data_IF_917340600710
#
_entry.id   IF_917340600710
#
_cell.length_a   1.000
_cell.length_b   1.000
_cell.length_c   1.000
_cell.angle_alpha   90.00
_cell.angle_beta   90.00
_cell.angle_gamma   90.00
#
_symmetry.space_group_name_H-M   'P 1'
#
loop_
_entity.id
_entity.type
_entity.pdbx_description
1 polymer ?
#
# COMPACT_ATOMS: atom_id res chain seq x y z
N UNK A 1 -1.89 23.81 -6.63
CA UNK A 1 -2.86 22.64 -7.49
C UNK A 1 -3.15 23.20 -8.37
N UNK A 2 -3.38 23.25 -9.65
CA UNK A 2 -4.17 23.12 -10.89
C UNK A 2 -4.39 22.18 -11.26
N UNK A 3 -5.65 22.15 -12.36
CA UNK A 3 -5.93 21.04 -13.10
C UNK A 3 -6.40 21.30 -14.43
N UNK A 4 -6.05 20.57 -15.11
CA UNK A 4 -6.57 20.55 -16.89
C UNK A 4 -8.15 19.72 -16.45
N UNK A 5 -8.96 20.00 -17.20
CA UNK A 5 -10.62 19.26 -16.65
C UNK A 5 -11.46 19.49 -18.40
N UNK A 6 -12.48 18.76 -18.64
CA UNK A 6 -13.34 18.56 -19.40
C UNK A 6 -14.93 18.36 -18.60
N UNK A 7 -15.82 19.30 -18.94
CA UNK A 7 -17.44 18.65 -18.42
C UNK A 7 -18.05 17.62 -19.49
N UNK A 8 -18.18 16.41 -18.78
CA UNK A 8 -18.94 15.82 -19.51
C UNK A 8 -20.48 15.03 -18.60
N UNK A 9 -21.23 15.23 -19.29
CA UNK A 9 -22.78 15.04 -18.88
C UNK A 9 -22.76 15.74 -17.48
N UNK A 10 -22.50 16.52 -17.09
CA UNK A 10 -22.81 17.59 -15.94
C UNK A 10 -21.42 17.24 -15.01
N UNK A 11 -20.89 15.87 -15.06
CA UNK A 11 -19.67 15.66 -14.34
C UNK A 11 -17.97 15.99 -14.82
N UNK A 12 -17.01 16.43 -13.86
CA UNK A 12 -15.92 17.07 -14.53
C UNK A 12 -14.76 15.77 -14.70
N UNK A 13 -14.39 15.44 -15.88
CA UNK A 13 -13.04 14.49 -16.08
C UNK A 13 -11.69 15.53 -15.88
N UNK A 14 -11.11 14.72 -15.02
CA UNK A 14 -9.74 15.13 -14.80
C UNK A 14 -8.58 15.19 -15.99
N UNK A 15 -7.71 15.73 -16.97
CA UNK A 15 -7.33 15.24 -17.73
C UNK A 15 -5.41 15.64 -17.73
N UNK A 16 -5.54 16.36 -16.84
CA UNK A 16 -4.13 16.66 -16.54
C UNK A 16 -3.89 17.61 -14.58
N UNK A 17 -2.80 17.36 -14.17
CA UNK A 17 -2.75 17.92 -12.81
C UNK A 17 -0.87 18.93 -12.78
N UNK A 18 -1.15 19.89 -12.27
CA UNK A 18 0.08 20.89 -12.36
C UNK A 18 0.22 21.24 -10.62
N UNK A 19 1.57 20.70 -9.72
CA UNK A 19 1.46 21.05 -8.73
C UNK A 19 3.49 20.85 -8.77
N UNK A 20 3.54 22.18 -7.71
CA UNK A 20 5.35 21.70 -7.56
C UNK A 20 5.03 20.77 -6.92
N UNK A 21 4.47 20.27 -5.77
CA UNK A 21 4.90 19.10 -5.08
C UNK A 21 4.88 17.87 -6.00
N UNK A 22 4.87 16.95 -4.85
CA UNK A 22 4.89 15.58 -5.59
C UNK A 22 3.59 14.76 -5.09
N UNK A 23 2.52 15.02 -4.70
CA UNK A 23 1.31 14.71 -3.82
C UNK A 23 -0.01 15.15 -5.17
N UNK A 24 -0.70 14.54 -5.34
CA UNK A 24 -2.07 14.73 -6.45
C UNK A 24 -3.37 14.15 -5.16
N UNK A 25 -2.91 15.73 -4.94
CA UNK A 25 -5.03 15.59 -4.27
C UNK A 25 -6.20 16.17 -5.62
N UNK A 26 -6.46 14.85 -5.72
CA UNK A 26 -7.66 15.11 -6.48
C UNK A 26 -9.05 15.51 -5.97
N UNK A 27 -9.58 16.91 -6.30
CA UNK A 27 -10.51 17.26 -5.62
C UNK A 27 -11.67 16.62 -6.01
N UNK A 28 -12.98 16.33 -5.11
CA UNK A 28 -14.49 15.82 -4.99
C UNK A 28 -15.06 16.90 -6.36
N UNK A 29 -14.89 18.23 -6.41
CA UNK A 29 -15.61 18.87 -7.55
C UNK A 29 -14.71 19.91 -8.15
N UNK A 30 -15.27 20.08 -9.29
CA UNK A 30 -14.47 21.43 -9.99
C UNK A 30 -15.13 21.66 -10.86
N UNK A 31 -15.50 23.42 -10.47
CA UNK A 31 -16.26 24.02 -11.39
C UNK A 31 -17.92 23.89 -11.11
N UNK A 32 -17.71 23.56 -9.69
CA UNK A 32 -19.40 23.27 -9.45
C UNK A 32 -20.17 21.40 -9.83
N UNK A 33 -19.13 20.84 -10.70
CA UNK A 33 -19.03 19.41 -11.34
C UNK A 33 -18.60 18.34 -10.51
N UNK A 34 -19.07 17.24 -9.85
CA UNK A 34 -18.20 15.91 -9.22
C UNK A 34 -17.52 15.53 -9.81
N UNK A 35 -16.12 15.46 -9.66
CA UNK A 35 -15.08 14.44 -10.39
C UNK A 35 -15.58 13.31 -10.52
N UNK A 36 -15.84 12.70 -11.24
CA UNK A 36 -15.78 11.32 -11.70
C UNK A 36 -14.92 10.48 -12.35
N UNK A 37 -13.97 11.20 -13.01
CA UNK A 37 -13.18 10.07 -13.92
C UNK A 37 -11.69 10.96 -13.93
N UNK A 38 -10.67 10.20 -14.34
CA UNK A 38 -9.65 10.74 -14.50
C UNK A 38 -9.38 10.15 -15.84
N UNK A 39 -8.91 10.98 -16.73
CA UNK A 39 -8.82 10.77 -18.40
C UNK A 39 -7.46 9.78 -18.80
N UNK A 40 -7.79 8.94 -19.78
CA UNK A 40 -6.18 8.62 -20.39
C UNK A 40 -5.54 8.98 -20.23
N UNK A 41 -4.50 8.59 -20.01
CA UNK A 41 -2.88 9.23 -19.61
C UNK A 41 -2.95 10.14 -18.59
N UNK A 42 -3.72 10.71 -17.57
CA UNK A 42 -3.90 11.57 -16.75
C UNK A 42 -2.39 12.36 -16.09
N UNK A 43 -1.94 11.32 -16.04
CA UNK A 43 -0.42 11.27 -15.11
C UNK A 43 0.86 10.78 -15.79
N UNK A 44 0.71 10.45 -17.12
CA UNK A 44 1.55 9.71 -18.00
C UNK A 44 2.55 11.05 -18.68
N UNK A 45 4.05 10.85 -18.42
CA UNK A 45 4.79 11.49 -19.10
C UNK A 45 4.45 11.53 -20.85
N UNK A 46 4.01 10.25 -21.46
CA UNK A 46 3.89 9.59 -22.56
C UNK A 46 3.08 10.30 -23.43
N UNK A 47 2.08 11.29 -23.00
CA UNK A 47 1.08 12.04 -24.22
C UNK A 47 1.59 12.96 -24.91
N UNK A 48 1.16 12.86 -26.47
CA UNK A 48 1.80 13.77 -26.94
C UNK A 48 1.30 15.24 -26.35
N UNK A 49 2.24 16.06 -26.26
CA UNK A 49 2.30 17.34 -25.53
C UNK A 49 1.18 17.78 -27.03
N UNK A 50 1.50 18.34 -28.10
CA UNK A 50 0.80 18.68 -29.71
C UNK A 50 -0.60 18.19 -29.27
N UNK A 51 -0.93 16.76 -28.92
CA UNK A 51 -2.74 16.27 -28.95
C UNK A 51 -3.13 17.54 -27.66
N UNK A 52 -2.56 17.21 -26.78
CA UNK A 52 -2.87 18.16 -25.21
C UNK A 52 -3.15 19.80 -25.64
N UNK A 53 -2.57 19.67 -26.67
CA UNK A 53 -2.37 21.59 -26.92
C UNK A 53 -3.57 21.76 -27.66
N UNK A 54 -3.99 21.34 -28.52
CA UNK A 54 -4.97 21.19 -29.65
C UNK A 54 -6.74 21.37 -28.79
N UNK A 55 -6.29 20.43 -27.83
CA UNK A 55 -7.45 19.90 -27.13
C UNK A 55 -7.90 21.38 -25.98
N UNK A 56 -6.60 22.29 -25.40
CA UNK A 56 -6.86 23.81 -24.94
C UNK A 56 -6.95 24.38 -26.00
N UNK A 57 -6.72 24.26 -27.07
CA UNK A 57 -6.74 25.46 -28.48
C UNK A 57 -8.39 25.58 -29.13
N UNK A 58 -8.79 24.41 -28.54
CA UNK A 58 -10.33 24.11 -29.31
C UNK A 58 -11.52 23.96 -28.08
N UNK A 59 -11.07 24.48 -26.62
CA UNK A 59 -11.48 25.04 -25.70
C UNK A 59 -12.42 23.85 -24.77
N UNK A 60 -11.74 22.20 -25.46
CA UNK A 60 -12.54 21.07 -24.79
C UNK A 60 -11.88 20.70 -23.71
N UNK A 61 -11.16 21.29 -23.60
CA UNK A 61 -10.41 21.46 -22.24
C UNK A 61 -10.23 22.79 -21.21
N UNK A 62 -10.36 22.96 -20.47
CA UNK A 62 -10.52 23.79 -19.59
C UNK A 62 -9.41 23.63 -18.24
N UNK A 63 -8.53 25.03 -17.56
CA UNK A 63 -7.59 24.91 -16.34
C UNK A 63 -8.66 25.81 -15.35
N UNK A 64 -8.59 24.76 -14.47
CA UNK A 64 -9.06 25.30 -13.04
C UNK A 64 -7.90 25.17 -11.72
N UNK A 65 -7.99 26.51 -10.77
CA UNK A 65 -7.29 26.80 -9.29
C UNK A 65 -7.92 25.82 -8.66
N UNK A 66 -7.51 25.11 -8.02
CA UNK A 66 -8.24 24.74 -6.55
C UNK A 66 -8.16 25.45 -5.35
N UNK A 67 -6.88 26.71 -5.55
CA UNK A 67 -7.15 27.68 -4.19
C UNK A 67 -8.05 28.52 -4.70
N UNK A 68 -7.85 29.04 -5.82
CA UNK A 68 -9.15 30.37 -5.88
C UNK A 68 -10.18 29.74 -6.09
N UNK A 69 -10.49 28.83 -6.72
CA UNK A 69 -11.55 27.82 -7.14
C UNK A 69 -11.71 28.84 -8.41
N UNK A 70 -11.46 29.13 -9.87
CA UNK A 70 -11.84 30.26 -10.57
C UNK A 70 -11.12 29.12 -11.34
N UNK A 71 -11.54 29.29 -13.00
CA UNK A 71 -11.10 29.19 -13.93
C UNK A 71 -10.30 29.98 -14.74
N UNK A 72 -9.47 29.53 -15.44
CA UNK A 72 -7.97 30.40 -16.01
C UNK A 72 -7.58 30.07 -17.15
N UNK A 73 -7.78 31.08 -17.78
CA UNK A 73 -7.75 31.10 -19.75
C UNK A 73 -6.84 30.56 -20.67
N UNK A 74 -5.61 30.12 -19.77
CA UNK A 74 -4.76 29.83 -20.50
C UNK A 74 -4.25 28.15 -19.60
N UNK A 75 -3.39 27.53 -20.31
CA UNK A 75 -1.99 26.50 -19.59
C UNK A 75 -1.41 27.25 -18.92
N UNK A 76 -1.12 26.63 -17.44
CA UNK A 76 0.26 27.36 -16.87
C UNK A 76 1.67 27.44 -17.70
N UNK A 77 2.49 28.69 -17.28
CA UNK A 77 3.36 29.13 -18.08
C UNK A 77 4.54 28.02 -17.75
N UNK A 78 5.90 27.84 -18.33
CA UNK A 78 6.52 27.07 -18.37
C UNK A 78 7.33 27.41 -16.41
N UNK A 79 6.97 28.65 -15.98
CA UNK A 79 7.61 29.62 -14.77
C UNK A 79 6.49 29.08 -13.73
N UNK A 80 5.10 28.56 -14.10
CA UNK A 80 4.74 27.93 -13.17
C UNK A 80 4.34 26.53 -12.80
N UNK A 81 3.86 26.12 -12.27
CA UNK A 81 3.76 24.67 -11.66
C UNK A 81 3.73 23.85 -12.76
N UNK A 82 4.36 22.78 -12.66
CA UNK A 82 5.10 22.33 -13.46
C UNK A 82 3.70 20.92 -13.97
N UNK A 83 3.61 19.99 -14.73
CA UNK A 83 2.87 18.68 -14.71
C UNK A 83 2.84 17.99 -14.34
N UNK A 84 2.62 17.28 -12.97
CA UNK A 84 2.84 16.61 -12.17
C UNK A 84 2.81 14.76 -12.75
N UNK A 85 3.38 14.44 -13.33
CA UNK A 85 3.11 13.43 -13.98
C UNK A 85 5.22 12.40 -13.89
N UNK A 86 5.05 11.08 -14.70
CA UNK A 86 6.10 10.30 -14.39
C UNK A 86 6.60 10.12 -13.56
N UNK A 87 8.29 10.80 -13.07
CA UNK A 87 8.75 10.69 -12.30
C UNK A 87 8.82 11.34 -11.27
N UNK A 88 8.03 12.33 -11.24
CA UNK A 88 7.34 13.77 -10.56
C UNK A 88 6.39 13.36 -9.27
N UNK A 89 5.63 12.41 -9.53
CA UNK A 89 4.15 12.09 -8.90
C UNK A 89 4.97 11.00 -7.87
N UNK A 90 4.82 10.69 -6.75
CA UNK A 90 5.35 9.87 -5.52
C UNK A 90 3.83 9.57 -5.40
N UNK A 91 2.83 10.06 -4.77
CA UNK A 91 1.52 10.15 -3.99
C UNK A 91 0.34 10.77 -4.94
N UNK A 92 -0.80 9.60 -5.38
CA UNK A 92 -1.84 10.63 -5.45
C UNK A 92 -3.49 9.70 -4.94
N UNK A 93 -4.07 10.71 -4.44
CA UNK A 93 -5.35 10.38 -3.69
C UNK A 93 -6.39 10.66 -4.25
N UNK A 94 -7.36 9.84 -4.89
CA UNK A 94 -8.83 9.98 -5.28
C UNK A 94 -9.72 10.09 -4.84
N UNK A 95 -10.83 11.16 -5.09
CA UNK A 95 -12.11 11.42 -4.42
C UNK A 95 -12.99 10.10 -4.26
N UNK A 96 -13.63 10.57 -2.81
CA UNK A 96 -14.98 9.06 -3.03
C UNK A 96 -15.79 9.39 -4.51
N UNK A 97 -16.01 10.15 -5.37
CA UNK A 97 -16.77 10.21 -6.12
C UNK A 97 -15.93 9.86 -7.58
N UNK A 98 -15.35 9.65 -7.50
CA UNK A 98 -14.73 8.92 -8.87
C UNK A 98 -15.00 7.34 -9.09
N UNK A 99 -15.51 7.43 -10.01
CA UNK A 99 -15.57 6.11 -10.88
C UNK A 99 -15.09 5.27 -11.90
N UNK A 100 -14.05 6.20 -12.78
CA UNK A 100 -13.70 5.63 -13.69
C UNK A 100 -12.01 6.06 -14.02
N UNK A 101 -11.01 5.18 -14.30
CA UNK A 101 -9.95 5.72 -14.60
C UNK A 101 -9.74 5.25 -15.83
N UNK A 102 -8.69 5.84 -16.94
CA UNK A 102 -8.81 5.70 -18.39
C UNK A 102 -7.84 5.03 -18.78
N UNK A 103 -7.21 4.72 -19.70
CA UNK A 103 -6.39 3.80 -20.01
C UNK A 103 -5.12 4.83 -19.89
N UNK A 104 -4.08 3.84 -19.62
CA UNK A 104 -2.56 4.26 -19.20
C UNK A 104 -2.85 5.80 -18.30
N UNK A 105 -3.44 5.42 -17.41
CA UNK A 105 -3.31 7.62 -16.75
C UNK A 105 -1.92 7.55 -15.56
N UNK A 106 -1.61 6.15 -15.08
CA UNK A 106 -0.27 6.26 -14.65
C UNK A 106 0.56 5.92 -15.45
N UNK A 107 0.75 5.40 -16.64
CA UNK A 107 1.91 5.02 -17.69
C UNK A 107 3.16 5.34 -17.46
N UNK A 108 3.95 4.95 -16.86
CA UNK A 108 5.43 5.40 -16.53
C UNK A 108 5.60 6.36 -15.51
N UNK A 109 4.47 6.06 -14.78
CA UNK A 109 5.02 6.42 -13.14
C UNK A 109 5.70 6.15 -12.66
N UNK A 110 7.11 6.34 -12.35
CA UNK A 110 8.35 5.59 -12.25
C UNK A 110 8.33 6.07 -10.27
N UNK A 111 7.76 7.00 -10.72
CA UNK A 111 8.04 7.50 -8.49
C UNK A 111 6.91 7.46 -7.75
N UNK A 112 5.86 6.99 -8.99
CA UNK A 112 4.16 7.11 -7.50
C UNK A 112 4.58 5.50 -7.03
N UNK A 113 4.53 6.18 -5.76
CA UNK A 113 4.73 4.88 -4.23
C UNK A 113 3.14 4.42 -3.77
N UNK A 114 2.23 5.46 -3.73
CA UNK A 114 1.43 5.53 -3.09
C UNK A 114 0.07 5.68 -3.58
N UNK A 115 -1.20 4.96 -3.85
CA UNK A 115 -2.43 5.39 -4.02
C UNK A 115 -3.27 5.47 -3.34
N UNK A 116 -4.06 5.96 -3.25
CA UNK A 116 -5.07 6.17 -1.99
C UNK A 116 -6.45 5.97 -3.16
N UNK A 117 -7.37 5.11 -3.00
CA UNK A 117 -9.15 5.21 -3.57
C UNK A 117 -10.04 4.92 -2.54
N UNK A 118 -11.46 4.83 -3.44
CA UNK A 118 -12.30 4.84 -2.68
C UNK A 118 -13.17 3.42 -3.39
N UNK A 119 -13.83 2.95 -2.79
CA UNK A 119 -14.77 1.73 -2.91
C UNK A 119 -15.50 1.93 -4.33
N UNK A 120 -15.92 3.21 -4.63
CA UNK A 120 -16.42 3.68 -5.68
C UNK A 120 -16.33 3.59 -6.78
N UNK A 121 -14.54 3.64 -7.06
CA UNK A 121 -14.19 3.51 -8.30
C UNK A 121 -14.39 2.06 -9.05
N UNK A 122 -14.88 1.70 -10.25
CA UNK A 122 -14.99 0.63 -10.25
C UNK A 122 -14.81 0.16 -11.68
N UNK A 123 -14.38 1.43 -12.68
CA UNK A 123 -14.15 1.38 -14.08
C UNK A 123 -12.70 1.67 -14.38
N UNK A 124 -11.97 0.99 -14.26
CA UNK A 124 -10.28 0.52 -14.96
C UNK A 124 -10.33 0.62 -16.39
N UNK A 125 -9.01 1.37 -16.93
CA UNK A 125 -8.56 1.13 -18.08
C UNK A 125 -7.67 0.44 -18.05
N UNK A 126 -7.43 -0.03 -19.26
CA UNK A 126 -5.85 -1.32 -19.86
C UNK A 126 -4.62 -0.72 -19.49
N UNK A 127 -3.92 -1.39 -18.53
CA UNK A 127 -2.12 -0.88 -18.83
C UNK A 127 -2.03 0.45 -17.47
N UNK A 128 -2.79 0.41 -16.77
CA UNK A 128 -3.10 1.50 -15.71
C UNK A 128 -1.75 2.01 -15.02
N UNK A 129 -1.16 1.15 -14.82
CA UNK A 129 0.08 0.74 -14.27
C UNK A 129 1.41 0.53 -14.68
N UNK A 130 1.01 0.80 -16.22
CA UNK A 130 2.55 -0.36 -17.08
C UNK A 130 3.64 1.00 -16.92
N UNK A 131 4.86 0.62 -16.38
CA UNK A 131 5.70 1.90 -15.80
C UNK A 131 5.85 1.96 -14.49
N UNK A 132 5.12 1.73 -13.46
CA UNK A 132 4.79 1.85 -11.88
C UNK A 132 5.38 1.13 -11.38
N UNK A 133 7.29 0.99 -11.49
CA UNK A 133 7.59 -0.21 -10.48
C UNK A 133 7.90 0.28 -9.17
N UNK A 134 7.94 1.40 -8.45
CA UNK A 134 7.82 1.73 -7.06
C UNK A 134 6.59 1.80 -6.55
N UNK A 135 5.45 1.62 -7.08
CA UNK A 135 4.41 1.96 -6.24
C UNK A 135 3.97 -0.09 -5.75
N UNK A 136 4.10 0.51 -3.97
CA UNK A 136 4.08 -0.43 -2.71
C UNK A 136 3.37 -0.17 -2.04
N UNK A 137 2.13 0.81 -1.89
CA UNK A 137 1.51 1.26 -1.11
C UNK A 137 -0.14 1.59 -1.85
N UNK A 138 -1.05 0.44 -1.38
CA UNK A 138 -2.32 1.05 -1.81
C UNK A 138 -3.48 0.92 -0.60
N UNK A 139 -4.22 2.52 -0.52
CA UNK A 139 -4.83 2.53 0.68
C UNK A 139 -6.37 2.29 -0.03
N UNK A 140 -7.38 1.41 0.30
CA UNK A 140 -8.57 1.62 0.29
C UNK A 140 -9.86 1.87 1.04
N UNK A 141 -10.47 2.82 1.03
CA UNK A 141 -11.20 3.09 1.45
C UNK A 141 -12.93 2.77 1.11
N UNK A 142 -13.66 1.90 1.86
CA UNK A 142 -14.74 0.86 1.82
C UNK A 142 -16.29 1.66 2.29
N UNK A 143 -16.83 1.06 1.32
CA UNK A 143 -18.66 1.82 1.39
C UNK A 143 -18.94 0.45 2.36
N UNK A 144 -20.29 0.54 2.63
CA UNK A 144 -21.20 -0.83 3.56
C UNK A 144 -20.99 -1.85 2.17
N UNK A 145 -20.60 -2.00 0.74
CA UNK A 145 -20.78 -3.06 0.40
C UNK A 145 -19.16 -3.74 0.66
N UNK A 146 -18.70 -3.37 0.74
CA UNK A 146 -17.24 -4.54 0.92
C UNK A 146 -16.74 -4.49 -0.07
N UNK A 147 -16.87 -3.81 -1.06
CA UNK A 147 -16.74 -4.29 -2.47
C UNK A 147 -15.60 -3.27 -3.19
N UNK A 148 -14.54 -3.61 -3.57
CA UNK A 148 -13.51 -2.50 -4.50
C UNK A 148 -13.42 -2.95 -5.67
N UNK A 149 -12.44 -2.05 -6.51
CA UNK A 149 -11.84 -2.79 -7.28
C UNK A 149 -10.27 -2.98 -7.31
N UNK A 150 -9.74 -3.23 -5.89
CA UNK A 150 -8.23 -3.89 -5.44
C UNK A 150 -8.10 -4.97 -5.88
N UNK A 151 -9.05 -6.23 -6.28
CA UNK A 151 -8.46 -7.09 -7.17
C UNK A 151 -7.48 -6.65 -8.38
N UNK A 152 -8.30 -6.24 -9.54
CA UNK A 152 -8.19 -5.56 -10.62
C UNK A 152 -6.94 -5.02 -10.64
N UNK A 153 -6.73 -3.64 -9.36
CA UNK A 153 -5.49 -3.34 -9.61
C UNK A 153 -4.27 -4.13 -8.95
N UNK A 154 -4.38 -4.86 -8.53
CA UNK A 154 -3.33 -6.43 -7.55
C UNK A 154 -2.96 -7.14 -8.68
N UNK A 155 -3.63 -7.32 -9.72
CA UNK A 155 -3.20 -8.41 -10.83
C UNK A 155 -2.36 -7.64 -11.75
N UNK A 156 -2.53 -6.02 -12.09
CA UNK A 156 -1.80 -5.35 -12.96
C UNK A 156 -0.71 -4.99 -12.28
N UNK A 157 -0.50 -5.77 -11.13
CA UNK A 157 1.25 -4.85 -10.36
C UNK A 157 1.28 -6.20 -9.97
N UNK A 158 2.80 -6.89 -10.63
CA UNK A 158 3.10 -7.77 -9.78
C UNK A 158 4.35 -7.83 -8.45
N UNK A 159 4.94 -6.61 -8.35
CA UNK A 159 5.12 -6.07 -7.51
C UNK A 159 4.78 -6.44 -6.12
N UNK A 160 5.33 -6.34 -4.88
CA UNK A 160 5.34 -6.40 -3.82
C UNK A 160 3.89 -5.37 -3.07
N UNK A 161 2.91 -5.52 -3.01
CA UNK A 161 2.08 -4.38 -2.21
C UNK A 161 0.97 -4.48 -1.26
N UNK A 162 1.82 -3.82 -0.11
CA UNK A 162 0.76 -3.66 1.02
C UNK A 162 -0.45 -2.90 0.97
N UNK A 163 -1.28 -3.38 1.52
CA UNK A 163 -2.82 -2.49 1.41
C UNK A 163 -2.70 -2.36 2.81
N UNK A 164 -3.39 -1.26 2.98
CA UNK A 164 -4.49 -1.13 3.93
C UNK A 164 -5.99 -0.61 3.54
N UNK A 165 -7.10 -1.15 4.04
CA UNK A 165 -8.37 -1.26 4.08
C UNK A 165 -8.65 -0.26 5.11
N UNK A 166 -9.71 0.28 4.90
CA UNK A 166 -10.20 1.23 5.86
C UNK A 166 -11.74 1.48 5.76
N UNK A 167 -12.48 1.64 6.54
CA UNK A 167 -13.89 1.41 6.49
C UNK A 167 -14.38 1.23 8.16
N UNK A 168 -15.53 0.21 7.76
CA UNK A 168 -16.33 -0.46 8.89
C UNK A 168 -15.26 -1.00 9.84
N UNK A 169 -13.78 -1.90 9.55
CA UNK A 169 -12.88 -2.01 9.74
C UNK A 169 -11.75 -1.52 9.44
N UNK A 170 -10.65 -2.24 10.22
CA UNK A 170 -9.56 -1.80 9.79
C UNK A 170 -8.62 -2.86 9.27
N UNK A 171 -7.97 -3.11 8.17
CA UNK A 171 -7.00 -4.13 8.05
C UNK A 171 -5.55 -3.47 7.19
N UNK A 172 -4.79 -4.54 7.45
CA UNK A 172 -3.71 -4.20 6.96
C UNK A 172 -2.90 -5.79 6.18
N UNK A 173 -2.62 -5.35 5.00
CA UNK A 173 -2.25 -7.02 4.54
C UNK A 173 -0.97 -6.80 3.39
N UNK A 174 0.09 -7.38 3.20
CA UNK A 174 1.13 -7.44 2.53
C UNK A 174 1.02 -8.88 1.06
N UNK A 175 0.80 -8.27 0.06
CA UNK A 175 0.67 -8.95 -0.78
C UNK A 175 1.99 -9.25 -1.41
N UNK A 176 2.22 -10.20 -1.28
CA UNK A 176 4.34 -11.12 -2.16
C UNK A 176 4.06 -10.47 -3.69
N UNK A 177 5.38 -10.37 -4.13
CA UNK A 177 5.61 -10.05 -5.41
C UNK A 177 5.24 -11.68 -6.41
N UNK A 178 5.16 -11.15 -7.74
CA UNK A 178 5.00 -12.84 -8.51
C UNK A 178 5.23 -12.07 -9.78
N UNK A 179 6.29 -13.09 -10.89
CA UNK A 179 6.13 -13.16 -11.98
C UNK A 179 5.79 -13.99 -13.02
N UNK A 180 5.87 -14.17 -14.25
CA UNK A 180 5.64 -14.71 -15.52
C UNK A 180 6.91 -15.36 -16.14
N UNK A 181 7.22 -16.45 -16.19
CA UNK A 181 8.30 -16.84 -16.59
C UNK A 181 7.80 -17.84 -18.11
N UNK A 182 7.65 -17.42 -19.55
CA UNK A 182 7.33 -18.01 -20.77
C UNK A 182 8.57 -18.88 -21.29
N UNK A 183 8.08 -20.46 -20.83
CA UNK A 183 9.25 -21.11 -20.85
C UNK A 183 9.12 -22.28 -22.34
N UNK A 184 10.00 -22.59 -22.80
CA UNK A 184 9.75 -23.11 -24.90
C UNK A 184 10.10 -24.08 -24.33
N UNK A 185 8.95 -25.51 -24.46
CA UNK A 185 9.22 -26.64 -24.85
C UNK A 185 9.43 -26.87 -26.26
N UNK A 186 11.14 -26.72 -26.55
CA UNK A 186 11.36 -26.77 -28.13
C UNK A 186 10.64 -28.54 -28.91
N UNK A 187 10.64 -29.83 -28.03
CA UNK A 187 10.43 -30.66 -28.62
C UNK A 187 8.95 -30.50 -28.78
N UNK A 188 8.35 -29.77 -28.57
CA UNK A 188 6.50 -29.99 -28.65
C UNK A 188 6.06 -28.56 -29.24
N UNK A 189 6.98 -27.98 -29.29
CA UNK A 189 6.93 -26.16 -29.80
C UNK A 189 5.78 -25.82 -28.97
N UNK A 190 5.73 -25.95 -27.66
CA UNK A 190 5.11 -24.97 -27.11
C UNK A 190 5.25 -24.16 -25.65
N UNK A 191 4.85 -23.43 -25.82
CA UNK A 191 4.70 -22.03 -24.40
C UNK A 191 4.66 -22.42 -24.02
N UNK A 192 5.49 -22.52 -22.67
CA UNK A 192 4.73 -23.06 -21.17
C UNK A 192 5.11 -22.17 -20.21
N UNK A 193 3.70 -21.31 -19.57
CA UNK A 193 4.01 -20.16 -19.02
C UNK A 193 4.25 -20.92 -17.26
N UNK A 194 4.99 -20.58 -16.78
CA UNK A 194 4.80 -20.41 -15.45
C UNK A 194 4.79 -19.73 -13.94
N UNK A 195 4.36 -19.62 -13.44
CA UNK A 195 4.13 -18.45 -12.45
C UNK A 195 5.12 -19.06 -10.95
N UNK A 196 5.98 -17.79 -11.14
CA UNK A 196 7.00 -18.19 -9.95
C UNK A 196 6.30 -16.74 -8.46
N UNK A 197 6.83 -16.96 -7.39
CA UNK A 197 6.61 -15.94 -6.01
C UNK A 197 4.80 -16.43 -5.70
N UNK A 198 4.94 -16.46 -4.46
CA UNK A 198 3.34 -16.69 -3.94
C UNK A 198 2.36 -15.61 -4.17
N UNK A 199 2.86 -14.73 -4.63
CA UNK A 199 2.12 -13.02 -4.88
C UNK A 199 0.62 -13.26 -5.52
N UNK A 200 0.81 -14.20 -6.41
CA UNK A 200 -0.69 -14.51 -7.30
C UNK A 200 -1.85 -15.27 -6.26
N UNK A 201 -1.41 -16.10 -5.49
CA UNK A 201 -2.09 -16.95 -4.49
C UNK A 201 -2.94 -15.55 -3.53
N UNK A 202 -2.26 -15.13 -3.25
CA UNK A 202 -2.84 -13.94 -2.24
C UNK A 202 -3.47 -13.01 -3.32
N UNK A 203 -3.32 -12.78 -4.62
CA UNK A 203 -4.11 -11.92 -5.69
C UNK A 203 -5.08 -12.93 -6.15
N UNK A 204 -5.69 -13.77 -5.56
CA UNK A 204 -6.73 -14.57 -5.67
C UNK A 204 -7.20 -14.99 -4.58
N UNK A 205 -7.28 -14.60 -3.22
CA UNK A 205 -8.04 -14.34 -2.44
C UNK A 205 -9.00 -13.33 -2.57
N UNK A 206 -10.48 -13.44 -3.36
CA UNK A 206 -11.29 -12.33 -3.57
C UNK A 206 -12.20 -13.62 -3.95
N UNK A 207 -13.66 -13.07 -3.28
CA UNK A 207 -14.58 -14.05 -4.06
C UNK A 207 -15.52 -12.45 -4.65
N UNK A 208 -15.74 -12.37 -5.80
CA UNK A 208 -16.10 -11.36 -6.76
C UNK A 208 -14.88 -10.25 -6.59
N UNK A 209 -15.51 -9.31 -5.87
CA UNK A 209 -14.94 -8.16 -5.86
C UNK A 209 -14.46 -7.43 -4.19
N UNK A 210 -14.90 -8.88 -3.04
CA UNK A 210 -14.38 -8.84 -2.06
C UNK A 210 -13.33 -9.57 -1.54
N UNK A 211 -12.88 -9.06 -1.27
CA UNK A 211 -12.02 -9.87 -0.18
C UNK A 211 -12.21 -10.97 0.86
N UNK A 212 -11.68 -12.07 0.96
CA UNK A 212 -12.17 -12.88 1.55
C UNK A 212 -10.16 -13.30 2.55
N UNK A 213 -10.69 -12.76 3.69
CA UNK A 213 -9.78 -13.26 4.75
C UNK A 213 -9.08 -14.90 4.72
N UNK A 214 -10.33 -15.12 5.18
CA UNK A 214 -10.06 -16.89 5.25
C UNK A 214 -8.85 -17.86 3.87
N UNK A 215 -9.29 -17.35 2.91
CA UNK A 215 -8.82 -17.48 1.13
C UNK A 215 -7.46 -16.73 1.68
N UNK A 216 -6.90 -15.78 1.94
CA UNK A 216 -6.21 -14.78 2.53
C UNK A 216 -4.67 -15.56 3.27
N UNK A 217 -5.39 -15.99 4.64
CA UNK A 217 -4.83 -16.86 5.57
C UNK A 217 -4.25 -17.96 5.50
N UNK A 218 -5.40 -18.94 4.47
CA UNK A 218 -5.21 -20.22 3.84
C UNK A 218 -3.80 -19.93 2.89
N UNK A 219 -3.39 -18.94 2.51
CA UNK A 219 -1.89 -18.72 1.49
C UNK A 219 -1.23 -18.55 2.16
N UNK A 220 -0.61 -18.70 3.73
CA UNK A 220 0.20 -18.34 4.84
C UNK A 220 1.40 -19.15 4.79
N UNK A 221 1.29 -20.66 4.52
CA UNK A 221 2.31 -21.52 4.01
C UNK A 221 2.60 -21.68 3.01
N UNK A 222 2.66 -21.06 1.87
CA UNK A 222 3.50 -20.46 0.58
C UNK A 222 4.48 -19.45 0.85
N UNK A 223 3.72 -18.19 1.65
CA UNK A 223 4.78 -17.18 1.51
C UNK A 223 5.80 -17.61 2.91
N UNK A 224 5.58 -18.62 3.53
CA UNK A 224 6.27 -18.91 4.34
C UNK A 224 7.74 -20.31 3.57
N UNK A 225 7.70 -20.51 2.50
CA UNK A 225 7.86 -20.95 1.60
C UNK A 225 8.49 -20.87 0.89
N UNK A 226 8.20 -19.57 0.46
CA UNK A 226 8.35 -18.98 -1.13
C UNK A 226 8.82 -17.62 -0.72
N UNK A 227 8.83 -17.03 0.70
CA UNK A 227 9.44 -15.27 0.77
C UNK A 227 10.19 -15.05 1.55
N UNK A 228 10.93 -14.23 1.42
CA UNK A 228 11.79 -13.71 2.34
C UNK A 228 11.56 -13.55 3.88
N UNK A 229 12.68 -13.33 5.08
CA UNK A 229 11.63 -12.95 6.03
C UNK A 229 11.27 -11.95 6.54
N UNK A 230 11.75 -10.98 5.96
CA UNK A 230 11.15 -9.30 6.05
C UNK A 230 9.93 -9.66 5.46
N UNK A 231 9.30 -10.05 4.33
CA UNK A 231 8.21 -10.35 4.15
C UNK A 231 7.57 -11.13 4.71
N UNK A 232 7.42 -12.28 5.50
CA UNK A 232 6.67 -13.23 6.50
C UNK A 232 6.62 -12.63 7.58
N UNK A 233 7.39 -11.74 8.21
CA UNK A 233 7.18 -11.23 9.25
C UNK A 233 6.43 -9.95 9.58
N UNK A 234 6.34 -9.17 8.52
CA UNK A 234 5.80 -7.74 7.84
C UNK A 234 3.97 -8.75 8.00
N UNK A 235 4.06 -9.79 7.28
CA UNK A 235 2.80 -10.68 6.83
C UNK A 235 2.29 -10.99 8.45
N UNK A 236 2.96 -11.24 9.05
CA UNK A 236 2.58 -12.01 10.74
C UNK A 236 2.25 -10.70 11.40
N UNK A 237 3.06 -9.67 11.47
CA UNK A 237 2.88 -8.68 12.45
C UNK A 237 1.46 -8.03 11.68
N UNK A 238 1.08 -7.28 10.62
CA UNK A 238 -0.38 -6.99 9.95
C UNK A 238 -1.61 -7.51 10.00
N UNK A 239 -1.33 -9.44 10.04
CA UNK A 239 -2.82 -9.98 10.63
C UNK A 239 -2.94 -10.35 12.09
N UNK A 240 -1.64 -10.32 12.74
CA UNK A 240 -1.84 -10.23 14.40
C UNK A 240 -2.28 -8.65 14.94
N UNK A 241 -1.52 -8.10 14.46
CA UNK A 241 -2.31 -6.34 14.55
C UNK A 241 -3.59 -6.20 14.44
N UNK A 242 -4.29 -6.93 13.25
CA UNK A 242 -5.32 -6.05 12.43
C UNK A 242 -6.19 -7.55 11.95
N UNK A 243 -6.63 -8.32 13.19
CA UNK A 243 -7.61 -9.98 13.26
C UNK A 243 -8.54 -9.86 12.42
N UNK A 244 -8.78 -9.04 11.61
CA UNK A 244 -10.19 -8.83 11.00
C UNK A 244 -10.34 -10.73 10.30
N UNK A 245 -11.48 -11.02 10.20
CA UNK A 245 -11.97 -12.58 9.39
C UNK A 245 -10.65 -13.56 10.56
N UNK A 246 -9.72 -13.29 11.03
CA UNK A 246 -8.76 -14.18 11.71
C UNK A 246 -9.25 -15.09 12.09
N UNK A 247 -9.47 -16.84 11.42
CA UNK A 247 -9.55 -17.87 12.52
C UNK A 247 -8.84 -18.29 13.33
N UNK A 248 -9.00 -18.80 14.44
CA UNK A 248 -8.05 -19.11 15.83
C UNK A 248 -6.88 -19.74 15.52
N UNK A 249 -7.04 -20.94 14.57
CA UNK A 249 -6.10 -22.14 14.03
C UNK A 249 -5.26 -20.88 13.37
N UNK A 250 -5.69 -20.29 12.52
CA UNK A 250 -4.45 -18.96 11.44
C UNK A 250 -3.62 -18.34 12.71
N UNK A 251 -4.61 -17.84 13.30
CA UNK A 251 -3.95 -16.92 14.85
C UNK A 251 -2.90 -17.79 15.23
N UNK A 252 -3.37 -18.73 15.27
CA UNK A 252 -1.92 -20.08 16.16
C UNK A 252 -1.21 -20.21 15.28
N UNK A 253 -1.20 -20.62 13.79
CA UNK A 253 0.03 -20.50 12.92
C UNK A 253 1.01 -19.12 12.60
N UNK A 254 0.24 -18.20 12.77
CA UNK A 254 1.33 -16.69 12.98
C UNK A 254 1.64 -16.42 14.28
N UNK A 255 1.09 -16.88 15.32
CA UNK A 255 1.72 -17.13 16.61
C UNK A 255 2.76 -17.73 16.79
N UNK A 256 2.76 -19.42 16.16
CA UNK A 256 3.41 -19.93 16.32
C UNK A 256 5.21 -19.86 15.31
N UNK A 257 4.75 -19.43 14.06
CA UNK A 257 5.20 -19.07 13.33
C UNK A 257 6.66 -17.98 13.81
N UNK A 258 6.01 -16.99 14.47
CA UNK A 258 6.73 -15.28 15.59
C UNK A 258 7.41 -16.17 16.53
N UNK A 259 7.02 -16.83 17.22
CA UNK A 259 7.72 -17.38 18.27
C UNK A 259 8.90 -18.28 18.11
N UNK A 260 8.64 -19.25 16.28
CA UNK A 260 9.98 -19.68 16.33
C UNK A 260 11.04 -18.58 15.74
N UNK A 261 10.48 -17.30 15.40
CA UNK A 261 11.63 -16.60 14.70
C UNK A 261 11.73 -15.02 15.43
N UNK A 262 11.46 -15.11 17.19
CA UNK A 262 11.41 -14.02 17.36
C UNK A 262 12.37 -13.54 18.08
N UNK A 263 13.96 -14.05 17.61
CA UNK A 263 15.24 -13.23 17.70
C UNK A 263 15.47 -12.37 16.89
N UNK A 264 15.22 -13.06 15.38
CA UNK A 264 15.31 -12.52 14.19
C UNK A 264 14.31 -11.19 14.26
N UNK A 265 13.12 -11.42 14.55
CA UNK A 265 12.16 -10.16 14.49
C UNK A 265 12.88 -8.75 15.60
N UNK A 266 13.64 -9.33 16.88
CA UNK A 266 14.01 -8.41 17.56
C UNK A 266 15.56 -7.43 16.87
N UNK A 267 15.91 -8.09 15.94
CA UNK A 267 17.10 -8.24 15.87
C UNK A 267 16.78 -6.95 14.29
N UNK A 268 15.65 -7.25 13.57
CA UNK A 268 15.12 -6.45 12.77
C UNK A 268 14.22 -5.25 13.00
N UNK A 269 14.00 -4.95 14.21
CA UNK A 269 13.46 -4.14 15.00
C UNK A 269 14.30 -3.25 15.69
N UNK A 270 15.60 -3.85 16.06
CA UNK A 270 16.78 -2.97 15.99
C UNK A 270 17.80 -2.66 14.73
N UNK A 271 17.52 -3.16 14.01
CA UNK A 271 18.48 -3.09 12.54
C UNK A 271 17.60 -1.89 11.87
N UNK A 272 16.04 -1.42 11.50
CA UNK A 272 15.31 -0.37 11.12
C UNK A 272 15.17 0.61 12.37
N UNK A 273 15.66 0.97 13.56
CA UNK A 273 15.45 1.63 14.62
C UNK A 273 13.44 1.73 14.94
N UNK A 274 12.90 0.62 14.50
CA UNK A 274 11.83 0.68 14.51
C UNK A 274 10.86 0.01 15.98
N UNK A 275 10.39 1.18 16.89
CA UNK A 275 10.19 1.39 18.33
C UNK A 275 8.95 0.82 18.61
N UNK A 276 8.10 1.14 17.20
CA UNK A 276 6.91 0.38 17.81
C UNK A 276 6.73 -1.25 17.37
N UNK A 277 7.51 -1.64 16.51
CA UNK A 277 7.88 -3.24 16.35
C UNK A 277 8.43 -3.71 17.52
N UNK A 278 9.45 -3.25 18.04
CA UNK A 278 9.77 -3.70 19.55
C UNK A 278 9.41 -3.94 20.53
N UNK A 279 8.13 -2.81 21.08
CA UNK A 279 7.32 -2.74 21.69
C UNK A 279 6.32 -3.48 21.37
N UNK A 280 5.94 -3.73 20.42
CA UNK A 280 4.64 -4.74 19.90
C UNK A 280 5.19 -6.32 20.10
N UNK A 281 6.78 -6.83 19.77
CA UNK A 281 6.82 -8.17 20.00
C UNK A 281 6.97 -8.28 21.68
N UNK A 282 7.85 -6.85 22.53
CA UNK A 282 7.84 -7.29 23.58
C UNK A 282 6.46 -7.78 24.55
N UNK A 283 5.18 -7.21 24.27
CA UNK A 283 4.32 -7.35 24.49
C UNK A 283 3.60 -8.41 23.86
N UNK A 284 3.58 -9.37 22.77
CA UNK A 284 3.04 -9.99 22.24
C UNK A 284 4.01 -11.78 22.05
N UNK A 285 5.13 -11.23 21.83
CA UNK A 285 5.94 -12.34 21.52
C UNK A 285 6.59 -13.24 22.70
N UNK A 286 6.15 -12.76 23.88
CA UNK A 286 6.46 -13.11 25.48
C UNK A 286 8.38 -13.56 25.53
N UNK A 287 9.33 -12.22 24.87
CA UNK A 287 10.63 -12.88 24.96
C UNK A 287 11.06 -13.28 26.51
N UNK A 288 11.88 -13.68 26.13
CA UNK A 288 12.83 -14.20 27.67
C UNK A 288 13.74 -13.14 28.40
N UNK A 289 13.74 -13.03 29.46
CA UNK A 289 14.45 -11.40 30.00
C UNK A 289 16.42 -11.46 29.32
N UNK A 290 16.44 -13.13 28.88
CA UNK A 290 17.85 -12.93 28.36
C UNK A 290 17.86 -12.36 26.75
N UNK A 291 16.71 -12.34 25.59
CA UNK A 291 16.40 -11.90 24.59
C UNK A 291 16.78 -10.59 25.01
N UNK A 292 15.74 -10.00 26.16
CA UNK A 292 15.84 -8.59 26.06
C UNK A 292 16.68 -8.23 26.09
N UNK A 293 17.87 -8.60 27.63
CA UNK A 293 19.39 -8.16 27.57
C UNK A 293 19.76 -7.94 26.59
N UNK A 294 19.97 -9.22 25.45
CA UNK A 294 20.88 -9.31 23.98
C UNK A 294 20.32 -8.20 23.39
N UNK A 295 19.14 -8.05 23.37
CA UNK A 295 18.29 -7.07 22.48
C UNK A 295 19.00 -5.39 22.68
N UNK A 296 18.77 -4.94 24.13
CA UNK A 296 19.32 -3.79 25.06
C UNK A 296 21.07 -3.35 24.55
N UNK A 297 21.66 -4.58 24.29
CA UNK A 297 22.79 -4.50 24.17
C UNK A 297 23.13 -3.95 22.78
N UNK A 298 22.45 -4.53 21.85
CA UNK A 298 22.40 -4.21 20.06
C UNK A 298 21.64 -3.06 20.38
N UNK A 299 20.65 -2.56 20.89
CA UNK A 299 20.39 -1.18 20.46
C UNK A 299 20.71 -0.03 21.08
N UNK A 300 22.20 -0.35 21.84
CA UNK A 300 22.89 0.83 22.24
C UNK A 300 23.90 1.76 21.24
N UNK A 301 23.78 0.86 20.09
CA UNK A 301 24.44 1.64 19.03
C UNK A 301 23.62 2.06 18.62
N UNK A 302 23.08 2.88 18.69
CA UNK A 302 22.13 4.36 17.93
C UNK A 302 21.02 4.17 18.31
N UNK A 303 20.33 3.22 18.73
CA UNK A 303 18.89 3.53 19.39
C UNK A 303 18.69 3.74 20.91
N UNK A 304 18.66 5.08 21.11
CA UNK A 304 18.68 5.16 22.72
C UNK A 304 17.51 4.97 22.95
N UNK A 305 16.06 5.23 22.40
CA UNK A 305 15.21 4.94 23.07
C UNK A 305 14.67 3.50 22.97
N UNK A 306 14.97 2.40 22.21
CA UNK A 306 14.76 1.28 22.32
C UNK A 306 15.31 0.70 23.29
N UNK A 307 16.92 1.10 23.84
CA UNK A 307 17.31 0.80 24.87
C UNK A 307 16.92 0.87 26.56
N UNK A 308 16.24 2.55 26.41
CA UNK A 308 15.43 3.02 27.50
C UNK A 308 14.38 1.81 27.79
N UNK A 309 13.42 1.76 26.74
CA UNK A 309 12.26 0.99 26.85
C UNK A 309 12.48 -0.72 27.15
N UNK A 310 13.63 -1.56 26.71
CA UNK A 310 13.57 -2.73 26.82
C UNK A 310 14.54 -2.48 28.21
N UNK A 311 14.83 -1.48 28.84
CA UNK A 311 15.63 -1.47 30.62
C UNK A 311 14.56 -1.46 31.49
N UNK A 312 13.83 -0.99 31.64
CA UNK A 312 12.29 -0.41 31.76
C UNK A 312 11.28 -1.75 32.70
N UNK A 313 11.73 -2.59 30.75
CA UNK A 313 11.20 -3.86 30.95
C UNK A 313 11.74 -4.90 31.63
N UNK A 314 12.81 -4.95 31.84
CA UNK A 314 13.64 -5.86 32.24
C UNK A 314 13.87 -5.40 33.93
N UNK A 315 13.34 -4.47 34.26
CA UNK A 315 13.42 -3.72 35.79
C UNK A 315 12.16 -4.21 36.22
N UNK A 316 11.24 -3.86 35.54
CA UNK A 316 9.89 -3.93 35.44
C UNK A 316 9.75 -5.79 36.24
N UNK A 317 10.20 -6.78 35.59
CA UNK A 317 10.09 -7.99 35.53
C UNK A 317 11.03 -8.45 36.84
N UNK A 318 11.89 -8.13 36.99
CA UNK A 318 12.52 -7.68 38.66
C UNK A 318 11.86 -7.65 39.74
N UNK A 319 11.47 -6.36 39.30
CA UNK A 319 10.61 -6.34 40.88
C UNK A 319 9.37 -7.14 41.02
N UNK A 320 8.69 -7.49 40.09
CA UNK A 320 7.83 -8.79 40.15
C UNK A 320 8.22 -9.85 40.80
N UNK A 321 9.56 -10.25 40.35
CA UNK A 321 10.12 -11.69 40.80
C UNK A 321 10.71 -11.46 42.47
N UNK A 322 10.98 -10.43 42.84
CA UNK A 322 11.07 -10.07 44.01
C UNK A 322 10.46 -10.26 44.95
N UNK A 323 9.12 -9.31 44.36
CA UNK A 323 7.57 -9.26 45.54
C UNK A 323 7.05 -10.73 45.39
N UNK A 324 7.09 -11.35 44.40
CA UNK A 324 6.52 -12.85 44.36
C UNK A 324 7.66 -13.97 45.29
N UNK A 325 9.14 -13.43 44.93
CA UNK A 325 9.73 -14.20 46.10
C UNK A 325 9.57 -14.27 47.69
N UNK A 326 9.55 -12.68 47.84
CA UNK A 326 9.37 -12.63 49.57
C UNK A 326 8.00 -12.89 50.02
N UNK A 327 6.82 -13.10 49.06
CA UNK A 327 5.78 -13.71 49.35
C UNK A 327 5.45 -14.99 49.67
N UNK A 328 6.81 -15.92 49.02
CA UNK A 328 7.04 -17.24 49.28
C UNK A 328 7.86 -17.39 51.22
N UNK A 329 7.99 -16.51 51.86
CA UNK A 329 8.90 -16.39 52.98
C UNK A 329 7.99 -15.69 53.84
N UNK A 330 6.80 -15.18 53.50
CA UNK A 330 5.45 -15.00 54.52
C UNK A 330 4.50 -15.90 54.77
N UNK A 331 4.73 -17.31 54.49
CA UNK A 331 3.73 -18.75 54.96
C UNK A 331 3.98 -19.37 56.33
#
# INVERSE_FOLDING_TARGET
MRFAYEIKNGCAVVRRCYDFGKEAEIPSEIDGCPVTELGAYAFSAHLGRERFALELKSKAVKIWNFETKEQEAKEPSPEAAPELQGIQVERVSLPEGLRKIGAYAFYNCNALSELHFHSSLKDLGAGLFTGCHHLGQLTVKLDGTETSCLKEILIEVPEKMAVTVEGQFRAKLLFPEFFEESVENTPARILMTHMHGSGMNFRNSFYMKKLDFRAYDACYYMAKAEEDFDTVLEMTMDRLQYPVGLSEDRREDYESWLNGHLVQAFEKAVEHRDLDMLMWLTEHGKPDDGLLSQTAIAAADGFPEGVAYLQDRLGASGHTKKQSFLDRFEL
#
